data_IF_036322427906
#
_entry.id   IF_036322427906
#
_cell.length_a   1.000
_cell.length_b   1.000
_cell.length_c   1.000
_cell.angle_alpha   90.00
_cell.angle_beta   90.00
_cell.angle_gamma   90.00
#
_symmetry.space_group_name_H-M   'P 1'
#
loop_
_entity.id
_entity.type
_entity.pdbx_description
1 polymer ?
#
# COMPACT_ATOMS: atom_id res chain seq x y z
N UNK A 1 -45.57 -29.85 20.19
CA UNK A 1 -45.30 -29.31 19.34
C UNK A 1 -43.41 -28.98 18.86
N UNK A 2 -42.94 -29.90 20.10
CA UNK A 2 -41.85 -30.03 20.44
C UNK A 2 -40.49 -31.47 19.77
N UNK A 3 -41.10 -31.69 18.80
CA UNK A 3 -40.12 -33.07 18.32
C UNK A 3 -39.51 -32.64 16.56
N UNK A 4 -39.97 -31.68 16.16
CA UNK A 4 -38.95 -31.42 14.72
C UNK A 4 -38.35 -30.29 14.44
N UNK A 5 -37.69 -29.86 15.83
CA UNK A 5 -36.57 -28.63 16.02
C UNK A 5 -35.11 -29.36 15.85
N UNK A 6 -35.08 -30.79 16.40
CA UNK A 6 -33.89 -31.35 16.48
C UNK A 6 -33.10 -31.86 15.31
N UNK A 7 -34.11 -32.10 14.32
CA UNK A 7 -33.72 -32.61 13.11
C UNK A 7 -32.62 -31.71 12.11
N UNK A 8 -33.14 -30.00 12.00
CA UNK A 8 -32.65 -29.23 11.34
C UNK A 8 -31.19 -28.63 11.97
N UNK A 9 -31.31 -28.79 13.55
CA UNK A 9 -30.13 -28.40 13.84
C UNK A 9 -29.11 -29.95 13.99
N UNK A 10 -29.08 -31.02 13.43
CA UNK A 10 -27.92 -31.95 13.25
C UNK A 10 -28.22 -32.04 11.93
N UNK A 11 -28.77 -31.39 10.90
CA UNK A 11 -28.45 -31.53 9.76
C UNK A 11 -27.55 -29.94 9.25
N UNK A 12 -27.58 -28.95 9.94
CA UNK A 12 -26.68 -28.13 9.83
C UNK A 12 -25.41 -28.51 10.67
N UNK A 13 -25.64 -29.03 11.48
CA UNK A 13 -23.65 -29.37 12.11
C UNK A 13 -22.96 -30.68 11.62
N UNK A 14 -23.78 -31.49 10.57
CA UNK A 14 -23.25 -32.55 9.86
C UNK A 14 -23.15 -31.88 8.68
N UNK A 15 -23.25 -30.98 7.93
CA UNK A 15 -23.51 -30.21 7.01
C UNK A 15 -22.06 -29.03 7.23
N UNK A 16 -21.45 -28.75 8.25
CA UNK A 16 -20.28 -28.11 9.05
C UNK A 16 -19.08 -29.33 9.72
N UNK A 17 -19.31 -30.97 9.21
CA UNK A 17 -18.14 -31.97 9.34
C UNK A 17 -17.48 -32.00 8.32
N UNK A 18 -18.02 -32.48 6.96
CA UNK A 18 -17.46 -32.84 5.94
C UNK A 18 -17.00 -31.53 4.90
N UNK A 19 -17.12 -30.28 5.16
CA UNK A 19 -16.76 -29.37 4.76
C UNK A 19 -15.34 -29.40 5.27
N UNK A 20 -13.90 -29.97 5.67
CA UNK A 20 -12.97 -29.12 5.14
C UNK A 20 -12.46 -28.19 4.27
N UNK A 21 -13.19 -27.02 4.61
CA UNK A 21 -12.86 -25.38 4.05
C UNK A 21 -11.36 -25.39 4.75
N UNK A 22 -10.49 -26.09 3.80
CA UNK A 22 -8.96 -25.12 4.81
C UNK A 22 -9.24 -23.73 4.89
N UNK A 23 -9.35 -23.42 6.25
CA UNK A 23 -9.55 -22.27 6.57
C UNK A 23 -8.02 -22.02 6.35
N UNK A 24 -7.84 -20.75 5.11
CA UNK A 24 -6.42 -20.55 4.49
C UNK A 24 -5.48 -19.58 6.36
N UNK A 25 -4.95 -20.55 6.73
CA UNK A 25 -4.28 -20.07 8.01
C UNK A 25 -3.73 -19.35 7.29
N UNK A 26 -3.85 -18.54 6.51
CA UNK A 26 -2.71 -17.50 6.01
C UNK A 26 -1.50 -17.09 7.33
N UNK A 27 -0.41 -17.37 7.73
CA UNK A 27 0.51 -16.89 8.35
C UNK A 27 1.15 -15.27 7.71
N UNK A 28 0.55 -14.19 7.60
CA UNK A 28 1.02 -12.99 7.48
C UNK A 28 2.32 -12.81 7.93
N UNK A 29 3.30 -13.37 7.02
CA UNK A 29 4.62 -13.68 7.92
C UNK A 29 5.40 -12.19 7.62
N UNK A 30 5.30 -10.97 7.69
CA UNK A 30 5.66 -9.89 8.09
C UNK A 30 5.60 -9.57 9.61
N UNK A 31 5.09 -10.58 10.09
CA UNK A 31 4.80 -10.44 11.73
C UNK A 31 6.36 -11.37 12.35
N UNK A 32 6.85 -10.62 12.68
CA UNK A 32 8.37 -11.21 13.29
C UNK A 32 7.46 -12.13 14.44
N UNK A 33 8.29 -13.30 14.71
CA UNK A 33 7.67 -14.42 15.44
C UNK A 33 7.28 -13.85 16.52
N UNK A 34 5.87 -14.54 17.49
CA UNK A 34 5.24 -14.24 18.43
C UNK A 34 6.24 -13.64 19.53
N UNK A 35 6.28 -12.37 20.31
CA UNK A 35 6.97 -11.78 21.12
C UNK A 35 7.33 -12.33 22.24
N UNK A 36 8.56 -12.73 22.98
CA UNK A 36 8.80 -12.94 24.57
C UNK A 36 7.23 -12.18 25.29
N UNK A 37 6.04 -11.94 24.85
CA UNK A 37 4.83 -11.91 25.73
C UNK A 37 5.22 -10.24 26.36
N UNK A 38 6.11 -10.03 26.02
CA UNK A 38 6.44 -8.37 26.24
C UNK A 38 5.39 -7.48 25.45
N UNK A 39 4.59 -6.71 26.23
CA UNK A 39 3.54 -5.43 25.61
C UNK A 39 4.60 -4.49 24.46
N UNK A 40 3.77 -4.60 23.47
CA UNK A 40 4.57 -3.81 22.47
C UNK A 40 3.80 -2.15 22.21
N UNK A 41 4.47 -0.76 22.30
CA UNK A 41 3.83 0.28 21.71
C UNK A 41 3.57 0.44 20.25
N UNK A 42 2.44 0.47 20.01
CA UNK A 42 1.88 0.71 18.62
C UNK A 42 1.31 2.15 18.99
N UNK A 43 1.97 3.55 18.22
CA UNK A 43 1.24 4.31 17.65
C UNK A 43 0.01 4.39 16.79
N UNK A 44 -0.78 5.13 17.53
CA UNK A 44 -2.90 5.06 17.36
C UNK A 44 -3.02 6.40 16.53
N UNK A 45 -3.04 6.36 14.96
CA UNK A 45 -3.93 7.85 14.64
C UNK A 45 -5.59 7.54 14.85
N UNK A 46 -6.40 7.76 15.43
CA UNK A 46 -7.74 7.50 15.58
C UNK A 46 -8.65 8.11 13.90
N UNK A 47 -7.56 9.21 13.53
CA UNK A 47 -8.18 10.09 12.24
C UNK A 47 -9.62 10.60 12.50
N UNK A 48 -10.20 10.93 11.19
CA UNK A 48 -11.60 11.58 11.39
C UNK A 48 -12.51 11.02 10.57
N UNK A 49 -13.51 11.27 10.69
CA UNK A 49 -14.92 10.40 10.00
C UNK A 49 -15.45 9.43 11.47
N UNK A 50 -15.26 8.64 10.57
CA UNK A 50 -15.72 6.78 10.98
C UNK A 50 -14.48 6.73 11.59
N UNK A 51 -13.59 7.05 11.40
CA UNK A 51 -11.98 6.77 11.95
C UNK A 51 -11.83 5.95 13.26
N UNK A 52 -12.05 7.22 14.07
CA UNK A 52 -12.11 6.94 16.08
C UNK A 52 -13.05 5.79 15.92
N UNK A 53 -14.22 5.43 15.76
CA UNK A 53 -15.08 4.50 16.06
C UNK A 53 -14.32 3.07 15.42
N UNK A 54 -13.63 3.08 14.36
CA UNK A 54 -13.44 1.82 14.02
C UNK A 54 -12.25 1.45 14.71
N UNK A 55 -11.53 2.28 15.36
CA UNK A 55 -10.13 2.56 16.01
C UNK A 55 -10.27 2.08 17.33
N UNK A 56 -11.26 2.76 18.01
CA UNK A 56 -11.91 2.07 19.29
C UNK A 56 -12.08 0.72 19.25
N UNK A 57 -13.20 0.03 18.06
CA UNK A 57 -13.84 -1.72 18.47
C UNK A 57 -11.92 -1.60 17.93
N UNK A 58 -11.01 -1.55 17.21
CA UNK A 58 -10.17 -2.35 16.99
C UNK A 58 -9.24 -3.01 19.17
N UNK A 59 -9.02 -1.65 19.34
CA UNK A 59 -9.33 -1.62 20.74
C UNK A 59 -9.22 -2.52 21.61
N UNK A 60 -10.69 -2.10 21.90
CA UNK A 60 -11.49 -3.52 22.50
C UNK A 60 -11.28 -4.60 22.05
N UNK A 61 -11.22 -4.81 20.81
CA UNK A 61 -11.12 -6.30 20.15
C UNK A 61 -9.56 -7.11 20.99
N UNK A 62 -8.50 -6.19 20.66
CA UNK A 62 -7.11 -6.25 21.38
C UNK A 62 -7.66 -6.21 22.82
N UNK A 63 -8.00 -5.70 23.51
CA UNK A 63 -8.34 -5.70 24.95
C UNK A 63 -8.84 -7.03 25.59
N UNK A 64 -9.86 -7.81 24.72
CA UNK A 64 -10.54 -8.45 24.67
C UNK A 64 -9.64 -9.89 24.91
N UNK A 65 -9.25 -9.80 23.63
CA UNK A 65 -8.07 -11.27 23.19
C UNK A 65 -7.00 -10.87 24.25
N UNK A 66 -6.42 -10.26 25.33
CA UNK A 66 -5.35 -9.70 26.01
C UNK A 66 -4.12 -9.76 25.28
N UNK A 67 -4.29 -9.54 24.12
CA UNK A 67 -3.61 -9.01 23.48
C UNK A 67 -1.81 -8.21 23.64
N UNK A 68 -0.48 -8.40 23.61
CA UNK A 68 0.55 -7.94 24.13
C UNK A 68 0.64 -6.60 23.44
N UNK A 69 -0.45 -5.61 23.39
CA UNK A 69 -0.02 -4.57 22.84
C UNK A 69 -0.47 -3.35 23.43
N UNK A 70 -0.22 -2.12 23.55
CA UNK A 70 -0.36 -1.04 24.50
C UNK A 70 -0.61 0.11 23.17
N UNK A 71 -1.88 0.96 22.80
CA UNK A 71 -1.75 2.01 22.17
C UNK A 71 -1.58 3.33 22.49
N UNK A 72 -0.34 4.07 21.47
CA UNK A 72 0.11 5.53 22.40
C UNK A 72 -0.91 6.38 21.11
N UNK A 73 -1.47 6.82 21.56
CA UNK A 73 -3.01 8.00 20.63
C UNK A 73 -2.54 8.89 20.56
N UNK A 74 -2.22 9.20 19.35
CA UNK A 74 -2.25 10.62 18.93
C UNK A 74 -3.25 11.22 17.73
N UNK A 75 -3.96 12.59 18.75
CA UNK A 75 -5.13 13.26 18.02
C UNK A 75 -4.53 13.72 16.70
N UNK A 76 -4.25 13.41 15.45
CA UNK A 76 -4.11 13.87 14.45
C UNK A 76 -5.51 14.05 13.46
N UNK A 77 -5.91 15.15 12.80
CA UNK A 77 -6.89 15.90 11.97
C UNK A 77 -6.55 16.32 10.55
N UNK A 78 -7.48 15.70 9.39
CA UNK A 78 -7.09 16.10 8.50
C UNK A 78 -6.96 17.56 7.72
N UNK A 79 -8.01 18.46 8.69
CA UNK A 79 -7.46 19.58 8.57
C UNK A 79 -5.84 20.91 8.81
N UNK A 80 -5.37 19.85 9.35
CA UNK A 80 -3.96 20.35 10.07
C UNK A 80 -3.07 20.32 8.77
N UNK A 81 -2.23 21.42 8.93
CA UNK A 81 -1.42 21.68 8.07
C UNK A 81 0.18 20.73 7.67
N UNK A 82 0.19 20.53 8.57
CA UNK A 82 0.98 19.16 8.87
C UNK A 82 1.29 18.19 10.12
N UNK A 83 1.75 17.23 9.26
CA UNK A 83 1.77 16.39 10.70
C UNK A 83 2.45 16.58 11.83
N UNK A 84 2.07 16.72 13.24
CA UNK A 84 3.21 16.87 14.58
C UNK A 84 4.13 16.01 14.11
N UNK A 85 5.77 16.64 14.38
CA UNK A 85 6.67 16.12 14.64
C UNK A 85 7.06 14.74 15.45
N UNK A 86 6.04 15.22 16.70
CA UNK A 86 5.57 14.19 17.43
C UNK A 86 5.45 12.61 17.72
N UNK A 87 4.51 12.58 16.35
CA UNK A 87 3.63 11.49 15.60
C UNK A 87 4.89 10.70 15.29
N UNK A 88 5.48 11.79 14.04
CA UNK A 88 6.75 11.10 13.36
C UNK A 88 7.70 10.49 14.20
N UNK A 89 8.22 11.12 15.80
CA UNK A 89 9.10 10.51 16.25
C UNK A 89 8.40 9.22 16.93
N UNK A 90 7.27 9.11 17.27
CA UNK A 90 6.50 7.73 17.98
C UNK A 90 6.71 6.83 16.61
N UNK A 91 5.78 6.83 15.46
CA UNK A 91 5.63 5.92 14.25
C UNK A 91 7.60 5.73 14.33
N UNK A 92 8.64 6.44 14.70
CA UNK A 92 9.79 5.85 13.98
C UNK A 92 10.38 5.38 15.20
N UNK A 93 9.84 5.22 16.28
CA UNK A 93 10.26 4.84 17.41
C UNK A 93 9.52 2.91 18.06
N UNK A 94 8.14 3.06 17.73
CA UNK A 94 7.42 2.23 17.99
C UNK A 94 7.19 1.15 16.06
N UNK A 95 8.05 1.76 15.08
CA UNK A 95 7.71 0.95 13.83
C UNK A 95 6.54 0.77 13.92
N UNK A 96 5.42 0.86 14.14
CA UNK A 96 4.61 0.47 13.78
C UNK A 96 3.20 1.17 14.21
N UNK A 97 2.73 1.82 13.24
CA UNK A 97 1.38 2.69 13.69
C UNK A 97 -0.05 2.10 12.69
N UNK A 98 -0.77 2.63 13.62
CA UNK A 98 -2.37 2.24 13.37
C UNK A 98 -2.85 3.25 12.93
N UNK A 99 -3.77 3.72 11.81
CA UNK A 99 -4.31 4.90 11.83
C UNK A 99 -5.78 4.54 10.64
N UNK A 100 -6.86 5.50 11.71
CA UNK A 100 -8.27 5.82 10.29
C UNK A 100 -7.66 6.73 9.31
N UNK A 101 -8.87 6.56 9.09
CA UNK A 101 -8.99 7.59 7.32
C UNK A 101 -8.46 9.09 8.14
N UNK A 102 -7.96 9.90 7.75
CA UNK A 102 -7.59 11.24 7.30
C UNK A 102 -8.46 12.07 6.14
N UNK A 103 -9.12 12.78 6.17
CA UNK A 103 -10.04 13.94 5.41
C UNK A 103 -8.57 14.89 4.42
N UNK A 104 -8.80 14.46 3.46
CA UNK A 104 -7.96 15.34 2.52
C UNK A 104 -8.87 16.29 1.93
N UNK A 105 -8.82 17.44 2.27
CA UNK A 105 -9.87 19.01 1.62
C UNK A 105 -9.58 19.06 -0.01
N UNK A 106 -10.74 19.27 -0.73
CA UNK A 106 -10.29 18.99 -2.10
C UNK A 106 -10.34 20.63 -2.24
N UNK A 107 -8.75 20.31 -3.34
CA UNK A 107 -8.55 21.29 -3.72
C UNK A 107 -7.63 22.86 -2.81
N UNK A 108 -7.05 23.33 -3.61
CA UNK A 108 -5.93 24.44 -2.92
C UNK A 108 -4.71 23.77 -2.92
N UNK A 109 -3.59 24.26 -3.19
CA UNK A 109 -2.39 23.65 -2.83
C UNK A 109 -1.24 23.25 -1.78
N UNK A 110 -2.50 22.38 -0.91
CA UNK A 110 -1.56 22.04 0.72
C UNK A 110 -1.88 19.96 0.45
N UNK A 111 -0.70 19.28 0.20
CA UNK A 111 -0.13 18.37 0.33
C UNK A 111 -0.60 18.10 1.27
N UNK A 112 -1.74 16.88 1.15
CA UNK A 112 -2.18 15.82 1.92
C UNK A 112 -1.38 15.04 2.45
N UNK A 113 -1.92 15.34 4.08
CA UNK A 113 -1.71 15.04 4.98
C UNK A 113 -0.90 12.76 4.96
N UNK A 114 -1.90 12.69 4.67
CA UNK A 114 -1.21 10.89 4.04
C UNK A 114 -0.34 10.38 3.28
N UNK A 115 -0.09 12.25 2.04
CA UNK A 115 1.01 11.82 0.86
C UNK A 115 2.12 12.23 2.22
N UNK A 116 2.31 13.12 2.74
CA UNK A 116 3.05 13.60 3.82
C UNK A 116 3.39 12.24 4.75
N UNK A 117 3.06 11.90 5.43
CA UNK A 117 3.39 10.78 6.03
C UNK A 117 4.30 9.66 5.29
N UNK A 118 3.26 9.66 4.30
CA UNK A 118 4.14 8.33 2.99
C UNK A 118 5.41 8.76 2.86
N UNK A 119 5.95 10.04 2.84
CA UNK A 119 6.89 10.86 1.74
C UNK A 119 8.42 10.64 3.19
N UNK A 120 7.53 10.94 4.29
CA UNK A 120 8.51 11.44 5.83
C UNK A 120 8.90 10.35 6.68
N UNK A 121 7.93 8.88 6.09
CA UNK A 121 8.45 7.60 6.45
C UNK A 121 8.58 6.73 5.44
N UNK A 122 9.00 6.80 4.04
CA UNK A 122 9.63 6.35 2.80
C UNK A 122 8.88 5.13 2.89
N UNK A 123 7.09 4.93 3.04
CA UNK A 123 6.41 3.94 2.83
C UNK A 123 6.20 3.55 1.34
N UNK A 124 7.36 2.99 1.14
CA UNK A 124 7.35 2.94 -0.43
C UNK A 124 5.93 1.60 -1.06
N UNK A 125 5.34 0.71 -0.13
CA UNK A 125 4.59 -0.30 -0.73
C UNK A 125 2.81 0.20 0.18
N UNK A 126 2.17 0.19 -0.97
CA UNK A 126 1.00 -0.05 -0.17
C UNK A 126 0.76 -1.38 -0.71
N UNK A 127 0.02 -2.13 -0.04
CA UNK A 127 -0.98 -4.00 -0.09
C UNK A 127 -1.99 -3.89 0.42
N UNK A 128 -3.04 -4.16 -0.53
CA UNK A 128 -4.47 -4.78 -0.43
C UNK A 128 -4.66 -5.78 -0.57
N UNK A 129 -5.27 -6.84 0.14
CA UNK A 129 -5.68 -7.90 0.01
C UNK A 129 -7.07 -8.39 -0.16
N UNK A 130 -7.43 -8.71 -1.44
CA UNK A 130 -9.02 -8.41 -1.95
C UNK A 130 -9.19 -9.68 -1.76
N UNK A 131 -9.44 -10.14 -0.81
CA UNK A 131 -10.74 -11.90 -0.55
C UNK A 131 -12.10 -11.83 0.34
N UNK A 132 -12.69 -12.88 -0.91
CA UNK A 132 -14.13 -12.87 -0.51
C UNK A 132 -14.06 -13.40 1.17
N UNK A 133 -14.86 -12.98 1.78
CA UNK A 133 -15.21 -13.44 2.89
C UNK A 133 -16.20 -14.19 3.15
N UNK A 134 -16.30 -15.61 3.83
CA UNK A 134 -17.19 -16.13 3.95
C UNK A 134 -18.34 -15.68 4.78
N UNK A 135 -19.68 -16.20 4.17
CA UNK A 135 -20.65 -15.40 4.15
C UNK A 135 -21.37 -13.75 4.03
N UNK A 136 -20.69 -13.12 3.30
CA UNK A 136 -20.84 -11.97 2.97
C UNK A 136 -21.31 -12.16 1.00
N UNK A 137 -22.02 -12.23 0.97
CA UNK A 137 -22.74 -12.61 -0.69
C UNK A 137 -22.22 -11.19 -1.66
N UNK A 138 -21.55 -11.47 -2.97
CA UNK A 138 -20.77 -10.82 -3.57
C UNK A 138 -21.21 -11.56 -5.03
N UNK A 139 -20.86 -10.21 -6.20
CA UNK A 139 -21.21 -10.80 -7.09
C UNK A 139 -20.47 -12.04 -8.02
N UNK A 140 -19.11 -11.87 -7.85
CA UNK A 140 -17.69 -13.06 -7.59
C UNK A 140 -17.26 -13.56 -6.60
N UNK A 141 -16.87 -15.20 -7.02
CA UNK A 141 -17.04 -15.81 -5.88
C UNK A 141 -15.30 -16.53 -6.06
N UNK A 142 -14.61 -16.80 -4.88
CA UNK A 142 -13.30 -17.11 -5.08
C UNK A 142 -12.28 -16.13 -5.59
N UNK A 143 -12.47 -14.82 -5.33
CA UNK A 143 -11.43 -14.14 -5.32
C UNK A 143 -10.48 -13.89 -4.25
N UNK A 144 -9.37 -13.73 -4.53
CA UNK A 144 -8.01 -13.82 -3.56
C UNK A 144 -7.08 -13.05 -4.58
N UNK A 145 -6.62 -11.71 -4.85
CA UNK A 145 -6.49 -11.07 -5.61
C UNK A 145 -5.28 -9.80 -4.02
N UNK A 146 -4.03 -9.98 -4.20
CA UNK A 146 -3.09 -9.14 -3.55
C UNK A 146 -2.95 -7.77 -4.80
N UNK A 147 -3.16 -7.04 -4.63
CA UNK A 147 -2.55 -5.76 -5.17
C UNK A 147 -1.45 -4.83 -3.86
N UNK A 148 -0.29 -5.02 -4.88
CA UNK A 148 1.00 -4.42 -4.16
C UNK A 148 1.18 -2.97 -5.30
N UNK A 149 0.94 -2.35 -4.67
CA UNK A 149 1.36 -0.28 -5.06
C UNK A 149 2.29 0.32 -4.71
N UNK A 150 3.11 0.96 -5.64
CA UNK A 150 4.26 1.83 -5.53
C UNK A 150 3.66 3.06 -4.94
N UNK A 151 4.25 3.47 -3.73
CA UNK A 151 3.19 4.65 -3.03
C UNK A 151 3.70 6.16 -2.50
N UNK A 152 4.94 6.18 -3.57
CA UNK A 152 6.02 7.14 -3.18
C UNK A 152 6.16 8.19 -4.27
N UNK A 153 6.23 7.58 -5.40
CA UNK A 153 6.96 8.57 -6.66
C UNK A 153 5.41 8.33 -7.47
N UNK A 154 5.51 8.56 -8.97
CA UNK A 154 4.51 8.56 -9.62
C UNK A 154 3.54 9.83 -9.75
N UNK A 155 2.60 9.57 -10.30
CA UNK A 155 1.57 10.70 -10.50
C UNK A 155 1.13 11.71 -9.53
N UNK A 156 1.19 10.79 -7.75
CA UNK A 156 1.44 11.40 -7.20
C UNK A 156 2.64 12.46 -6.14
N UNK A 157 3.37 12.81 -7.07
CA UNK A 157 4.60 13.23 -7.35
C UNK A 157 3.97 14.95 -6.37
N UNK A 158 3.13 15.10 -7.06
CA UNK A 158 2.27 16.45 -7.13
C UNK A 158 2.69 17.75 -7.69
N UNK A 159 4.05 17.12 -8.44
CA UNK A 159 4.71 18.30 -9.80
C UNK A 159 3.61 18.36 -10.69
N UNK A 160 2.57 19.58 -10.18
CA UNK A 160 2.50 20.31 -11.40
C UNK A 160 2.61 21.99 -11.34
N UNK A 161 2.76 22.49 -12.57
CA UNK A 161 2.29 24.30 -13.03
C UNK A 161 1.96 24.46 -14.16
N UNK A 162 1.43 25.98 -14.29
CA UNK A 162 0.87 26.27 -14.99
C UNK A 162 2.01 27.08 -15.95
N UNK A 163 1.94 26.43 -16.82
CA UNK A 163 3.12 27.23 -18.09
C UNK A 163 3.02 28.11 -18.79
N UNK A 164 1.53 28.47 -19.25
CA UNK A 164 0.58 30.08 -19.32
C UNK A 164 -0.26 29.79 -19.24
N UNK A 165 -1.42 30.91 -18.70
CA UNK A 165 -2.97 30.97 -18.71
C UNK A 165 -3.62 30.27 -19.21
N UNK A 166 -4.04 29.26 -18.86
CA UNK A 166 -4.92 28.26 -19.09
C UNK A 166 -4.34 26.76 -19.18
N UNK A 167 -2.84 26.46 -19.41
CA UNK A 167 -2.36 24.98 -19.80
C UNK A 167 -1.32 25.03 -18.32
N UNK A 168 -1.96 23.75 -17.73
CA UNK A 168 -1.56 23.05 -17.09
C UNK A 168 -0.90 22.16 -17.04
N UNK A 169 0.63 21.45 -16.46
CA UNK A 169 1.68 20.58 -16.98
C UNK A 169 1.51 19.89 -15.35
N UNK A 170 1.55 18.60 -15.35
CA UNK A 170 1.72 17.22 -14.40
C UNK A 170 3.11 16.43 -14.45
N UNK A 171 3.85 16.49 -14.09
CA UNK A 171 5.02 15.47 -14.41
C UNK A 171 5.16 14.29 -13.42
N UNK A 172 4.99 13.48 -14.24
CA UNK A 172 5.31 12.45 -13.62
C UNK A 172 6.54 11.74 -13.52
N UNK A 173 6.87 11.32 -12.12
CA UNK A 173 8.54 11.19 -11.98
C UNK A 173 8.15 9.19 -11.98
N UNK A 174 8.74 8.43 -12.84
CA UNK A 174 9.00 6.98 -12.21
C UNK A 174 10.98 6.74 -12.06
N UNK A 175 11.50 5.95 -11.24
CA UNK A 175 12.81 6.13 -10.65
C UNK A 175 12.98 4.30 -10.72
N UNK A 176 14.08 3.87 -11.17
CA UNK A 176 14.44 2.56 -11.33
C UNK A 176 14.92 2.27 -10.16
N UNK A 177 15.29 3.13 -8.75
CA UNK A 177 15.55 2.67 -7.44
C UNK A 177 14.18 2.28 -7.26
N UNK A 178 12.89 3.02 -7.11
CA UNK A 178 11.74 2.96 -6.65
C UNK A 178 10.98 1.89 -7.60
N UNK A 179 11.01 1.23 -8.89
CA UNK A 179 10.79 0.33 -9.35
C UNK A 179 11.30 -1.19 -8.75
N UNK A 180 12.54 -1.15 -8.72
CA UNK A 180 13.29 -2.41 -8.73
C UNK A 180 12.83 -2.53 -7.08
N UNK A 181 12.54 -1.59 -5.65
CA UNK A 181 12.08 -2.31 -4.68
C UNK A 181 10.97 -2.26 -4.71
N UNK A 182 9.83 -2.21 -5.19
CA UNK A 182 8.67 -2.67 -5.28
C UNK A 182 8.09 -4.21 -6.05
N UNK A 183 9.07 -3.78 -7.12
CA UNK A 183 9.19 -5.51 -7.71
C UNK A 183 9.30 -6.29 -7.02
N UNK A 184 10.76 -5.87 -6.08
CA UNK A 184 11.22 -7.11 -5.27
C UNK A 184 10.66 -7.22 -4.16
N UNK A 185 10.09 -6.29 -3.53
CA UNK A 185 8.78 -6.97 -2.30
C UNK A 185 7.63 -7.77 -2.78
N UNK A 186 6.85 -7.20 -4.14
CA UNK A 186 5.94 -7.99 -4.62
C UNK A 186 6.11 -9.67 -4.75
N UNK A 187 7.73 -9.76 -5.34
CA UNK A 187 8.22 -10.94 -5.40
C UNK A 187 8.71 -11.81 -4.33
N UNK A 188 9.12 -10.92 -3.17
CA UNK A 188 9.26 -11.72 -2.39
C UNK A 188 8.16 -12.20 -1.85
N UNK A 189 7.38 -11.39 -1.50
CA UNK A 189 5.68 -11.42 -0.88
C UNK A 189 4.98 -12.91 -1.27
N UNK A 190 5.05 -12.62 -2.72
CA UNK A 190 4.44 -13.48 -3.60
C UNK A 190 5.18 -15.19 -3.20
N UNK A 191 6.57 -15.45 -3.32
CA UNK A 191 7.09 -16.54 -2.50
C UNK A 191 6.90 -16.81 -1.15
N UNK A 192 6.80 -16.11 -0.27
CA UNK A 192 6.90 -15.71 1.05
C UNK A 192 4.92 -16.51 1.68
N UNK A 193 4.62 -16.07 0.53
CA UNK A 193 2.69 -16.30 0.63
C UNK A 193 2.18 -18.10 -0.18
N UNK A 194 3.70 -18.04 -0.87
CA UNK A 194 3.11 -19.72 -1.88
C UNK A 194 2.50 -19.23 -2.74
N UNK A 195 2.43 -17.74 -3.17
CA UNK A 195 1.92 -16.89 -4.49
C UNK A 195 2.63 -17.93 -5.78
N UNK A 196 1.89 -18.24 -6.97
CA UNK A 196 2.49 -18.96 -7.77
C UNK A 196 2.81 -17.53 -9.02
N UNK A 197 1.74 -16.88 -9.11
CA UNK A 197 1.71 -15.67 -10.28
C UNK A 197 2.04 -13.97 -9.67
N UNK A 198 3.22 -13.64 -10.30
CA UNK A 198 3.04 -12.17 -10.34
C UNK A 198 2.57 -11.26 -11.57
N UNK A 199 1.60 -10.42 -11.54
CA UNK A 199 1.52 -9.46 -12.97
C UNK A 199 1.54 -8.23 -12.41
N UNK A 200 2.42 -7.70 -13.14
CA UNK A 200 3.08 -6.19 -13.54
C UNK A 200 1.82 -5.38 -14.84
N UNK A 201 1.29 -4.65 -14.27
CA UNK A 201 0.02 -3.53 -14.48
C UNK A 201 0.97 -2.62 -15.17
N UNK A 202 0.73 -1.75 -15.81
CA UNK A 202 0.59 -0.74 -16.91
C UNK A 202 0.45 -0.37 -17.78
N UNK A 203 0.80 1.09 -18.57
CA UNK A 203 0.41 1.42 -19.73
C UNK A 203 1.88 2.05 -20.58
N UNK A 204 2.70 1.05 -20.89
CA UNK A 204 4.12 1.26 -21.62
C UNK A 204 3.39 1.61 -22.76
N UNK A 205 2.33 0.68 -23.50
CA UNK A 205 2.16 1.54 -24.69
C UNK A 205 1.91 2.67 -25.15
N UNK A 206 1.52 3.80 -24.18
CA UNK A 206 1.27 5.46 -24.12
C UNK A 206 2.64 6.09 -23.63
N UNK A 207 2.99 5.18 -22.29
CA UNK A 207 3.86 6.12 -21.55
C UNK A 207 5.00 5.02 -21.95
N UNK A 208 5.62 5.12 -23.24
CA UNK A 208 7.26 4.02 -23.55
C UNK A 208 8.25 4.06 -22.37
N UNK A 209 8.36 5.28 -22.19
CA UNK A 209 9.78 5.63 -21.37
C UNK A 209 9.36 5.49 -19.56
N UNK A 210 7.98 5.85 -19.28
CA UNK A 210 8.16 5.69 -17.90
C UNK A 210 7.69 3.90 -17.48
N UNK A 211 6.75 3.86 -17.71
CA UNK A 211 6.02 2.48 -17.68
C UNK A 211 7.13 1.54 -18.19
N UNK A 212 8.22 1.61 -19.58
CA UNK A 212 8.77 1.44 -19.66
C UNK A 212 9.74 0.92 -18.75
N UNK A 213 10.52 1.64 -18.07
CA UNK A 213 11.63 1.58 -17.14
C UNK A 213 11.09 0.76 -15.71
N UNK A 214 9.65 1.07 -15.50
CA UNK A 214 9.22 0.15 -14.87
C UNK A 214 8.74 -1.68 -14.91
N UNK A 215 8.56 -2.00 -16.00
CA UNK A 215 8.45 -3.48 -16.88
C UNK A 215 9.95 -3.82 -16.80
N UNK A 216 10.95 -3.14 -17.18
CA UNK A 216 12.13 -3.56 -17.15
C UNK A 216 12.83 -3.76 -15.69
N UNK A 217 12.33 -3.00 -14.59
CA UNK A 217 13.01 -3.28 -13.46
C UNK A 217 12.02 -4.71 -12.93
N UNK A 218 10.98 -4.79 -13.19
CA UNK A 218 9.82 -5.85 -12.65
C UNK A 218 10.17 -7.19 -13.49
N UNK A 219 10.83 -6.94 -14.55
CA UNK A 219 11.56 -8.43 -15.54
C UNK A 219 12.96 -8.49 -14.99
N UNK A 220 13.77 -7.72 -14.33
CA UNK A 220 15.00 -8.17 -14.21
C UNK A 220 14.93 -8.74 -12.29
N UNK A 221 14.09 -8.35 -11.52
CA UNK A 221 13.92 -8.97 -10.71
C UNK A 221 13.12 -10.26 -10.69
N UNK A 222 12.22 -10.41 -11.73
CA UNK A 222 11.28 -11.97 -11.97
C UNK A 222 12.31 -12.93 -12.33
N UNK A 223 13.59 -12.09 -12.84
CA UNK A 223 14.73 -13.49 -13.34
C UNK A 223 15.35 -14.03 -12.04
N UNK A 224 15.59 -13.35 -11.02
CA UNK A 224 15.50 -13.84 -9.93
C UNK A 224 14.61 -14.95 -8.84
N UNK A 225 13.60 -15.03 -9.35
CA UNK A 225 12.67 -15.80 -8.98
C UNK A 225 11.89 -16.88 -10.13
N UNK A 226 12.62 -17.53 -10.31
CA UNK A 226 12.11 -18.41 -11.63
C UNK A 226 10.70 -19.77 -10.92
N UNK A 227 10.98 -19.24 -9.83
CA UNK A 227 9.57 -20.43 -9.61
C UNK A 227 8.06 -19.67 -9.51
N UNK A 228 8.53 -18.28 -10.07
CA UNK A 228 7.00 -17.10 -10.00
C UNK A 228 7.07 -17.24 -11.35
N UNK A 229 5.59 -17.54 -12.02
CA UNK A 229 4.94 -16.74 -12.88
C UNK A 229 5.07 -15.59 -13.34
N UNK A 230 5.72 -14.83 -14.05
CA UNK A 230 5.41 -13.10 -14.17
C UNK A 230 5.00 -13.25 -15.43
N UNK A 231 3.76 -12.45 -15.50
CA UNK A 231 2.76 -11.67 -16.82
C UNK A 231 2.73 -10.06 -16.81
N UNK A 232 2.48 -9.59 -17.97
CA UNK A 232 2.35 -8.40 -18.11
C UNK A 232 0.94 -7.95 -18.69
N UNK A 233 0.38 -6.64 -18.10
CA UNK A 233 -1.10 -6.71 -18.69
C UNK A 233 -1.36 -5.16 -18.62
N UNK A 234 -1.97 -4.72 -19.68
CA UNK A 234 -1.81 -3.18 -20.27
C UNK A 234 -3.28 -2.86 -18.82
N UNK A 235 -3.25 -1.79 -18.06
CA UNK A 235 -4.29 -1.11 -17.43
C UNK A 235 -5.93 -1.30 -17.61
N UNK A 236 -6.12 -0.95 -18.80
CA UNK A 236 -7.05 -1.16 -19.17
C UNK A 236 -8.02 -1.96 -19.37
N UNK A 237 -7.03 -3.57 -19.92
CA UNK A 237 -7.38 -4.60 -20.55
C UNK A 237 -7.63 -5.38 -18.60
N UNK A 238 -6.44 -4.57 -17.78
CA UNK A 238 -6.67 -5.22 -16.30
C UNK A 238 -8.09 -4.93 -15.63
N UNK A 239 -8.40 -3.81 -15.91
CA UNK A 239 -9.62 -3.51 -14.99
C UNK A 239 -10.73 -3.98 -15.94
N UNK A 240 -11.23 -4.19 -17.53
CA UNK A 240 -12.07 -4.98 -17.91
C UNK A 240 -11.41 -6.57 -17.41
N UNK A 241 -10.69 -7.43 -17.17
CA UNK A 241 -10.21 -8.68 -16.83
C UNK A 241 -10.39 -8.93 -15.22
N UNK A 242 -10.31 -7.51 -14.62
CA UNK A 242 -10.71 -7.43 -13.01
C UNK A 242 -12.11 -7.81 -12.51
N UNK A 243 -13.28 -6.68 -13.87
CA UNK A 243 -14.61 -7.10 -13.83
C UNK A 243 -15.09 -8.35 -14.10
N UNK A 244 -14.70 -8.69 -15.38
CA UNK A 244 -15.46 -10.41 -16.53
C UNK A 244 -14.90 -11.45 -15.32
N UNK A 245 -13.66 -11.45 -14.53
CA UNK A 245 -13.12 -12.80 -14.25
C UNK A 245 -11.65 -12.21 -13.25
N UNK A 246 -11.63 -11.87 -12.47
CA UNK A 246 -11.06 -11.76 -11.21
C UNK A 246 -10.30 -13.11 -10.73
N UNK A 247 -11.13 -14.11 -10.71
CA UNK A 247 -9.93 -15.01 -10.12
C UNK A 247 -8.72 -16.00 -10.63
N UNK A 248 -8.50 -14.80 -12.04
CA UNK A 248 -7.01 -15.09 -12.83
C UNK A 248 -6.05 -14.41 -12.45
N UNK A 249 -6.51 -13.38 -11.08
CA UNK A 249 -5.24 -12.45 -10.60
C UNK A 249 -4.50 -13.66 -9.68
N UNK A 250 -3.57 -12.80 -9.62
CA UNK A 250 -2.67 -13.72 -7.48
C UNK A 250 -2.20 -12.38 -7.28
N UNK A 251 -0.67 -12.24 -7.56
CA UNK A 251 -0.17 -10.95 -6.85
C UNK A 251 -0.40 -9.91 -8.33
N UNK A 252 -0.37 -8.29 -7.88
CA UNK A 252 -0.56 -7.87 -9.13
C UNK A 252 0.76 -6.22 -8.64
N UNK A 253 1.22 -5.98 -8.99
CA UNK A 253 2.20 -5.19 -9.03
C UNK A 253 2.08 -3.92 -9.87
N UNK A 254 1.91 -2.41 -9.71
CA UNK A 254 1.95 -2.00 -9.99
C UNK A 254 2.95 -0.49 -9.69
N UNK A 255 2.27 0.81 -10.76
CA UNK A 255 2.79 2.30 -10.05
C UNK A 255 1.66 2.48 -9.12
N UNK A 256 1.63 3.75 -8.94
CA UNK A 256 0.57 4.63 -7.80
C UNK A 256 -0.61 4.88 -8.25
N UNK A 257 -0.42 5.30 -9.38
CA UNK A 257 -1.59 5.74 -9.91
C UNK A 257 -2.76 4.12 -10.38
N UNK A 258 -2.15 3.78 -10.81
CA UNK A 258 -2.86 2.56 -11.77
C UNK A 258 -3.32 1.26 -10.25
N UNK A 259 -2.55 1.48 -9.14
CA UNK A 259 -2.67 0.93 -7.96
C UNK A 259 -3.76 1.01 -7.08
N UNK A 260 -3.90 2.33 -7.19
CA UNK A 260 -5.03 2.96 -6.47
C UNK A 260 -6.51 2.67 -7.08
N UNK A 261 -6.33 2.83 -8.25
CA UNK A 261 -7.65 2.81 -9.25
C UNK A 261 -7.78 0.81 -9.02
N UNK A 262 -6.52 0.23 -9.26
CA UNK A 262 -6.95 -1.06 -9.20
C UNK A 262 -7.27 -2.28 -7.99
N UNK A 263 -6.71 -1.61 -6.61
CA UNK A 263 -7.16 -2.02 -5.53
C UNK A 263 -8.22 -1.42 -5.10
N UNK A 264 -9.30 -0.32 -5.55
CA UNK A 264 -10.54 -0.21 -4.87
C UNK A 264 -11.29 -1.15 -6.19
N UNK A 265 -11.18 -1.37 -7.74
CA UNK A 265 -11.74 -2.36 -7.91
C UNK A 265 -11.73 -3.29 -7.30
N UNK A 266 -10.93 -4.05 -7.53
CA UNK A 266 -10.31 -5.39 -6.51
C UNK A 266 -11.04 -5.61 -5.62
N UNK A 267 -11.15 -4.30 -4.41
CA UNK A 267 -11.79 -4.45 -2.73
C UNK A 267 -13.67 -4.24 -3.18
N UNK A 268 -14.03 -3.50 -4.61
CA UNK A 268 -15.24 -3.36 -4.29
C UNK A 268 -15.75 -4.82 -5.22
N UNK A 269 -15.21 -5.30 -6.07
CA UNK A 269 -15.51 -7.03 -6.02
C UNK A 269 -15.39 -7.78 -5.11
N UNK A 270 -14.68 -7.75 -3.98
CA UNK A 270 -14.67 -8.79 -2.79
C UNK A 270 -15.56 -8.34 -2.11
N UNK A 271 -16.42 -7.06 -1.58
CA UNK A 271 -17.28 -6.72 -0.83
C UNK A 271 -17.05 -5.44 -0.29
N UNK A 272 -16.99 -4.43 -1.17
CA UNK A 272 -16.41 -3.24 -1.05
C UNK A 272 -15.16 -2.57 0.26
N UNK A 273 -14.95 -1.32 0.21
CA UNK A 273 -13.64 -1.10 0.81
C UNK A 273 -13.77 -1.23 2.40
N UNK A 274 -15.02 -0.97 3.11
CA UNK A 274 -15.28 -1.47 4.34
C UNK A 274 -14.65 -2.56 4.87
N UNK A 275 -14.58 -3.75 4.43
CA UNK A 275 -14.32 -4.88 4.84
C UNK A 275 -12.70 -5.59 4.35
N UNK A 276 -12.35 -4.72 3.86
CA UNK A 276 -11.11 -4.98 2.96
C UNK A 276 -9.83 -4.45 3.98
N UNK A 277 -8.71 -4.88 4.21
CA UNK A 277 -7.75 -4.28 5.35
C UNK A 277 -6.69 -3.57 3.89
N UNK A 278 -6.22 -2.86 3.98
CA UNK A 278 -5.34 -1.86 3.52
C UNK A 278 -3.63 -1.57 4.40
N UNK A 279 -2.73 -2.30 4.11
CA UNK A 279 -1.63 -1.95 4.89
C UNK A 279 -0.47 -1.32 4.39
N UNK A 280 -0.01 -0.53 4.88
CA UNK A 280 1.08 0.59 4.41
C UNK A 280 2.36 0.21 5.41
N UNK A 281 3.55 -0.56 4.34
CA UNK A 281 4.61 -1.13 4.79
C UNK A 281 6.09 -0.14 4.91
N UNK A 282 6.30 -0.03 6.20
CA UNK A 282 7.55 0.62 5.81
C UNK A 282 8.64 -0.69 5.67
N UNK A 283 9.17 -0.89 5.00
CA UNK A 283 10.64 -1.88 5.08
C UNK A 283 11.68 -0.95 5.52
N UNK A 284 11.86 -0.74 6.62
CA UNK A 284 12.87 -0.37 7.27
C UNK A 284 14.29 -1.37 6.92
N UNK A 285 15.15 -1.01 5.46
CA UNK A 285 15.47 -1.60 5.06
C UNK A 285 16.98 -1.34 6.00
N UNK A 286 17.08 -1.36 7.31
CA UNK A 286 18.20 -1.47 8.29
C UNK A 286 18.56 -2.52 8.79
N UNK A 287 18.19 -4.02 8.67
CA UNK A 287 18.28 -5.11 9.15
C UNK A 287 19.32 -5.35 7.83
N UNK A 288 19.92 -5.24 7.09
CA UNK A 288 20.19 -6.01 5.59
C UNK A 288 21.71 -4.81 5.48
N UNK A 289 22.13 -3.89 5.99
CA UNK A 289 23.17 -3.33 5.86
C UNK A 289 24.19 -3.03 7.17
N UNK A 290 24.51 -4.50 6.79
CA UNK A 290 26.10 -4.45 7.45
C UNK A 290 27.40 -4.75 5.62
N UNK A 291 26.92 -3.48 5.63
CA UNK A 291 28.03 -3.10 4.16
C UNK A 291 28.37 -1.74 4.16
N UNK A 292 29.30 -1.29 4.72
CA UNK A 292 29.56 0.01 4.86
C UNK A 292 30.41 0.56 3.98
N UNK A 293 29.51 0.92 2.67
CA UNK A 293 30.34 1.72 1.56
C UNK A 293 29.79 3.14 1.19
N UNK A 294 28.46 3.86 1.68
CA UNK A 294 27.33 4.59 1.24
C UNK A 294 28.14 6.33 2.36
N UNK A 295 28.68 6.18 3.38
CA UNK A 295 28.89 7.05 3.87
C UNK A 295 30.08 8.39 2.80
N UNK A 296 30.61 7.49 1.91
CA UNK A 296 31.84 8.02 0.94
C UNK A 296 31.36 8.91 -0.06
N UNK A 297 30.29 9.06 -0.25
CA UNK A 297 29.20 9.97 -1.57
C UNK A 297 29.26 11.34 -0.66
N UNK A 298 28.11 11.22 0.26
CA UNK A 298 27.56 12.50 1.04
C UNK A 298 28.71 13.88 1.44
N UNK A 299 29.92 13.01 1.56
CA UNK A 299 30.98 14.37 2.65
C UNK A 299 31.80 15.21 1.37
N UNK A 300 31.66 14.76 -0.18
CA UNK A 300 31.88 15.38 -0.98
C UNK A 300 31.28 16.24 -2.04
N UNK A 301 30.18 16.81 -1.72
CA UNK A 301 29.09 17.56 -2.33
C UNK A 301 28.52 18.79 -0.83
N UNK A 302 29.76 19.73 -0.07
CA UNK A 302 29.78 20.63 0.31
C UNK A 302 29.73 21.92 -1.05
N UNK A 303 28.64 22.11 -1.56
CA UNK A 303 28.87 23.48 -2.61
C UNK A 303 28.80 24.75 -1.38
N UNK A 304 29.55 25.54 -1.02
CA UNK A 304 29.95 26.63 -0.85
C UNK A 304 28.54 28.12 -1.01
N UNK A 305 27.72 27.80 -0.19
CA UNK A 305 26.67 29.12 0.16
C UNK A 305 27.46 30.62 0.48
N UNK A 306 27.92 31.11 -1.32
CA UNK A 306 28.49 32.47 -1.19
C UNK A 306 28.23 32.50 -2.88
N UNK A 307 27.50 33.45 -2.75
CA UNK A 307 27.14 34.56 -4.34
C UNK A 307 26.27 34.61 -4.65
N UNK A 308 25.93 36.15 -4.47
CA UNK A 308 24.89 36.74 -4.90
C UNK A 308 25.05 37.50 -6.15
N UNK A 309 24.21 36.79 -7.51
CA UNK A 309 24.51 37.69 -8.45
C UNK A 309 22.79 37.32 -9.82
N UNK A 310 22.92 38.37 -9.48
CA UNK A 310 21.54 39.23 -10.69
C UNK A 310 21.60 39.24 -11.91
N UNK A 311 20.16 38.35 -12.56
CA UNK A 311 20.01 38.25 -13.51
C UNK A 311 19.22 39.38 -14.46
N UNK A 312 20.04 40.60 -14.90
CA UNK A 312 18.86 41.10 -15.67
C UNK A 312 18.84 40.90 -17.25
N UNK A 313 17.86 40.72 -17.76
CA UNK A 313 17.27 40.25 -19.21
C UNK A 313 17.50 41.69 -20.12
N UNK A 314 18.68 41.63 -20.61
CA UNK A 314 18.47 42.79 -22.28
C UNK A 314 17.44 42.08 -23.22
N UNK A 315 16.33 42.87 -23.12
CA UNK A 315 15.34 43.07 -24.64
C UNK A 315 16.55 43.51 -25.71
N UNK A 316 16.72 42.72 -26.41
CA UNK A 316 16.77 43.88 -27.85
C UNK A 316 15.67 43.13 -29.27
N UNK A 317 14.80 44.25 -29.41
CA UNK A 317 14.36 44.16 -30.53
C UNK A 317 15.06 43.38 -32.16
N UNK A 318 15.01 43.21 -32.84
CA UNK A 318 15.20 43.33 -34.15
C UNK A 318 13.18 42.50 -35.14
#
# INVERSE_FOLDING_TARGET
MARRSFSILKQILQKSADNHCPFLCRSVTYMPRPGDGTPRPVTLIPGDGVGPLVTNAVEQVMDAMHAPVYFERYDVHGDMKTVPPEVIKSIQKNKVCLKGGLHTPVGGGVSSLNVQLRKELDLFASLVNCVNLPGLPTRHDNVDIVVIRENTEGEYSGLEHEVVPGVVESLKVITKFCSERIAKYAFEYAYLNNRKKVTAVHKANIMKLADGLFLESCREIAKKYPGIQYNEIIVDNCCMQLVAKPEQFDVMVTPNLYGNLVANTAAGIAGGTGVMPEVMLVLILQSLSKVPQLEMWATKTKWSRKGRTRWQFSSHQQ
#
